data_IF_096658132410
#
_entry.id   IF_096658132410
#
_cell.length_a   1.000
_cell.length_b   1.000
_cell.length_c   1.000
_cell.angle_alpha   90.00
_cell.angle_beta   90.00
_cell.angle_gamma   90.00
#
_symmetry.space_group_name_H-M   'P 1'
#
loop_
_entity.id
_entity.type
_entity.pdbx_description
1 polymer ?
#
# COMPACT_ATOMS: atom_id res chain seq x y z
N UNK A 1 25.20 -41.29 46.94
CA UNK A 1 25.09 -41.35 47.98
C UNK A 1 23.76 -41.16 47.75
N UNK A 2 23.24 -42.15 48.91
CA UNK A 2 21.18 -42.33 49.22
C UNK A 2 20.74 -42.28 47.70
N UNK A 3 20.32 -42.96 47.22
CA UNK A 3 18.97 -44.31 47.44
C UNK A 3 17.45 -43.89 47.82
N UNK A 4 16.67 -44.44 47.34
CA UNK A 4 15.25 -44.91 47.74
C UNK A 4 14.83 -45.07 46.30
N UNK A 5 14.06 -46.28 45.71
CA UNK A 5 13.95 -47.56 45.59
C UNK A 5 12.51 -47.62 46.25
N UNK A 6 11.67 -47.97 45.30
CA UNK A 6 10.22 -48.86 45.81
C UNK A 6 9.86 -49.91 44.28
N UNK A 7 10.24 -50.97 44.17
CA UNK A 7 9.72 -52.01 43.29
C UNK A 7 8.19 -53.06 43.68
N UNK A 8 7.43 -53.06 42.95
CA UNK A 8 7.71 -54.34 41.96
C UNK A 8 6.29 -54.38 41.33
N UNK A 9 6.50 -54.65 40.12
CA UNK A 9 6.00 -56.46 39.15
C UNK A 9 4.62 -56.56 39.68
N UNK A 10 3.77 -57.17 38.75
CA UNK A 10 4.41 -57.81 37.31
C UNK A 10 2.70 -58.43 37.10
N UNK A 11 2.23 -58.72 35.66
CA UNK A 11 2.02 -59.84 34.88
C UNK A 11 1.12 -59.70 33.48
N UNK A 12 1.62 -59.90 32.65
CA UNK A 12 1.71 -59.88 31.07
C UNK A 12 0.20 -60.93 30.19
N UNK A 13 0.02 -60.77 29.40
CA UNK A 13 -1.33 -60.18 28.63
C UNK A 13 -2.61 -61.13 27.89
N UNK A 14 -3.03 -60.94 26.81
CA UNK A 14 -2.38 -61.35 25.20
C UNK A 14 -3.48 -60.55 24.77
N UNK A 15 -2.78 -61.04 23.34
CA UNK A 15 -2.86 -60.28 22.12
C UNK A 15 -4.45 -60.23 20.76
N UNK A 16 -4.81 -59.14 20.41
CA UNK A 16 -5.34 -59.64 19.36
C UNK A 16 -5.44 -58.57 17.97
N UNK A 17 -4.35 -58.90 17.26
CA UNK A 17 -4.75 -57.92 15.65
C UNK A 17 -4.86 -56.93 15.33
N UNK A 18 -4.58 -56.32 14.02
CA UNK A 18 -4.28 -55.33 13.15
C UNK A 18 -5.58 -54.89 12.79
N UNK A 19 -5.76 -53.70 12.96
CA UNK A 19 -7.16 -53.22 12.03
C UNK A 19 -6.73 -52.15 11.31
N UNK A 20 -6.31 -52.43 9.98
CA UNK A 20 -5.99 -51.28 8.81
C UNK A 20 -7.42 -50.10 8.82
N UNK A 21 -7.50 -49.07 8.90
CA UNK A 21 -7.89 -47.73 8.91
C UNK A 21 -7.60 -47.19 7.82
N UNK A 22 -8.47 -47.43 6.51
CA UNK A 22 -8.23 -46.52 5.13
C UNK A 22 -8.02 -45.19 5.71
N UNK A 23 -7.51 -44.75 4.82
CA UNK A 23 -6.96 -43.05 4.63
C UNK A 23 -8.35 -41.99 4.44
N UNK A 24 -8.75 -41.53 5.50
CA UNK A 24 -9.94 -40.37 5.72
C UNK A 24 -9.54 -39.31 4.21
N UNK A 25 -10.83 -39.38 3.70
CA UNK A 25 -10.50 -38.24 2.62
C UNK A 25 -10.51 -37.23 3.01
N UNK A 26 -8.94 -36.04 2.22
CA UNK A 26 -8.87 -34.60 2.47
C UNK A 26 -9.79 -33.69 2.21
N UNK A 27 -10.90 -34.54 2.00
CA UNK A 27 -12.34 -32.90 1.51
C UNK A 27 -12.83 -32.42 2.52
N UNK A 28 -12.25 -32.63 3.62
CA UNK A 28 -13.37 -31.97 4.95
C UNK A 28 -12.37 -30.49 5.25
N UNK A 29 -11.14 -30.63 4.93
CA UNK A 29 -10.29 -29.11 5.10
C UNK A 29 -10.49 -28.22 4.19
N UNK A 30 -11.26 -28.69 2.78
CA UNK A 30 -11.70 -26.98 1.81
C UNK A 30 -12.76 -27.08 2.19
N UNK A 31 -14.02 -27.41 2.89
CA UNK A 31 -15.10 -27.48 3.13
C UNK A 31 -15.16 -26.44 4.46
N UNK A 32 -14.55 -26.81 5.77
CA UNK A 32 -14.53 -26.38 6.62
C UNK A 32 -13.47 -24.68 6.48
N UNK A 33 -13.09 -24.17 5.46
CA UNK A 33 -12.52 -23.15 5.23
C UNK A 33 -13.69 -22.27 4.47
N UNK A 34 -14.48 -22.56 3.36
CA UNK A 34 -15.85 -22.34 2.87
C UNK A 34 -16.53 -21.68 4.14
N UNK A 35 -16.85 -22.38 5.59
CA UNK A 35 -17.41 -22.23 6.38
C UNK A 35 -17.46 -21.01 7.26
N UNK A 36 -16.17 -20.50 6.80
CA UNK A 36 -15.61 -19.01 7.98
C UNK A 36 -16.24 -17.63 7.19
N UNK A 37 -16.11 -17.58 5.92
CA UNK A 37 -16.68 -16.63 5.52
C UNK A 37 -18.13 -15.78 5.96
N UNK A 38 -17.93 -14.66 6.57
CA UNK A 38 -19.17 -13.76 6.88
C UNK A 38 -20.53 -13.61 5.67
N UNK A 39 -21.40 -13.73 5.92
CA UNK A 39 -22.51 -13.86 4.79
C UNK A 39 -22.23 -12.76 3.57
N UNK A 40 -21.79 -11.89 3.92
CA UNK A 40 -21.24 -10.34 3.28
C UNK A 40 -19.99 -11.07 2.51
N UNK A 41 -19.35 -11.83 2.69
CA UNK A 41 -17.74 -11.88 2.17
C UNK A 41 -18.68 -12.74 1.16
N UNK A 42 -18.85 -13.72 1.63
CA UNK A 42 -19.44 -14.89 0.36
C UNK A 42 -20.69 -13.90 -0.76
N UNK A 43 -21.22 -13.26 -0.46
CA UNK A 43 -21.64 -11.83 -1.35
C UNK A 43 -20.67 -11.51 -2.29
N UNK A 44 -19.79 -10.70 -1.83
CA UNK A 44 -18.43 -10.43 -2.10
C UNK A 44 -17.91 -10.83 -3.27
N UNK A 45 -17.87 -12.24 -2.85
CA UNK A 45 -17.06 -13.33 -3.87
C UNK A 45 -17.96 -13.83 -4.61
N UNK A 46 -19.28 -14.00 -4.46
CA UNK A 46 -20.13 -14.19 -5.64
C UNK A 46 -20.43 -13.26 -6.46
N UNK A 47 -19.78 -12.08 -6.20
CA UNK A 47 -20.40 -10.44 -7.27
C UNK A 47 -18.69 -10.47 -7.75
N UNK A 48 -17.98 -11.35 -7.57
CA UNK A 48 -16.33 -11.01 -7.94
C UNK A 48 -15.66 -9.87 -7.72
N UNK A 49 -16.01 -9.41 -6.36
CA UNK A 49 -15.30 -8.03 -6.34
C UNK A 49 -14.02 -7.76 -6.08
N UNK A 50 -13.63 -8.81 -6.32
CA UNK A 50 -11.66 -8.79 -6.73
C UNK A 50 -11.74 -8.23 -8.17
N UNK A 51 -12.61 -8.53 -8.95
CA UNK A 51 -11.87 -7.94 -10.18
C UNK A 51 -12.44 -6.31 -10.20
N UNK A 52 -13.55 -6.40 -9.52
CA UNK A 52 -13.98 -4.60 -9.58
C UNK A 52 -12.65 -4.10 -8.83
N UNK A 53 -12.34 -4.30 -7.95
CA UNK A 53 -11.19 -3.56 -7.05
C UNK A 53 -10.18 -3.30 -8.24
N UNK A 54 -9.37 -4.85 -8.60
CA UNK A 54 -8.60 -4.56 -9.45
C UNK A 54 -8.60 -3.18 -10.57
N UNK A 55 -9.71 -3.69 -11.48
CA UNK A 55 -9.90 -2.64 -12.35
C UNK A 55 -10.45 -1.39 -11.99
N UNK A 56 -11.24 -0.80 -10.63
CA UNK A 56 -10.75 0.29 -10.04
C UNK A 56 -9.27 0.88 -9.64
N UNK A 57 -8.45 -0.08 -8.93
CA UNK A 57 -7.33 0.19 -8.85
C UNK A 57 -6.61 0.49 -9.83
N UNK A 58 -6.71 0.37 -11.08
CA UNK A 58 -5.92 -0.04 -12.40
C UNK A 58 -5.63 1.46 -13.07
N UNK A 59 -6.61 2.42 -12.72
CA UNK A 59 -6.94 3.81 -12.84
C UNK A 59 -5.70 4.93 -11.89
N UNK A 60 -5.26 4.09 -10.81
CA UNK A 60 -4.25 4.80 -10.25
C UNK A 60 -2.65 4.93 -10.47
N UNK A 61 -2.40 6.24 -11.20
CA UNK A 61 -1.40 6.78 -11.36
C UNK A 61 0.07 5.60 -11.12
N UNK A 62 0.37 5.78 -9.75
CA UNK A 62 1.39 4.24 -9.50
C UNK A 62 0.88 3.35 -9.02
N UNK A 63 2.16 2.48 -8.93
CA UNK A 63 2.25 0.96 -8.39
C UNK A 63 1.52 1.23 -7.12
N UNK A 64 1.82 2.02 -5.98
CA UNK A 64 1.89 1.75 -4.70
C UNK A 64 0.04 2.53 -4.39
N UNK A 65 0.15 3.68 -5.67
CA UNK A 65 -1.61 3.77 -5.20
C UNK A 65 -2.61 2.54 -5.71
N UNK A 66 -2.28 1.66 -6.69
CA UNK A 66 -2.89 0.67 -7.34
C UNK A 66 -3.27 -0.52 -6.16
N UNK A 67 -2.06 -0.17 -5.30
CA UNK A 67 -2.07 -1.37 -4.41
C UNK A 67 -2.93 -1.11 -3.18
N UNK A 68 -2.60 0.51 -2.89
CA UNK A 68 -3.34 0.57 -1.89
C UNK A 68 -4.86 0.98 -2.03
N UNK A 69 -4.92 1.71 -3.09
CA UNK A 69 -6.83 1.28 -4.06
C UNK A 69 -7.36 0.43 -3.30
N UNK A 70 -6.28 -1.26 -4.18
CA UNK A 70 -6.90 -2.49 -4.29
C UNK A 70 -7.32 -3.34 -2.67
N UNK A 71 -6.26 -2.98 -1.81
CA UNK A 71 -6.38 -3.11 -0.60
C UNK A 71 -7.81 -2.21 0.48
N UNK A 72 -7.57 -1.15 0.04
CA UNK A 72 -8.32 -0.37 0.43
C UNK A 72 -10.15 -0.87 0.23
N UNK A 73 -9.96 -1.16 -1.09
CA UNK A 73 -11.85 -2.02 -1.63
C UNK A 73 -11.87 -2.69 -0.87
N UNK A 74 -10.85 -3.55 -0.88
CA UNK A 74 -11.09 -5.31 -0.20
C UNK A 74 -11.76 -4.97 1.26
N UNK A 75 -11.29 -3.73 2.00
CA UNK A 75 -12.11 -3.62 3.35
C UNK A 75 -13.04 -3.15 3.50
N UNK A 76 -13.76 -3.30 2.77
CA UNK A 76 -15.54 -2.85 2.65
C UNK A 76 -16.17 -2.88 3.65
N UNK A 77 -16.18 -4.36 4.69
CA UNK A 77 -16.79 -4.40 5.61
C UNK A 77 -16.27 -4.05 6.55
N UNK A 78 -15.08 -3.31 6.55
CA UNK A 78 -14.77 -2.68 8.24
C UNK A 78 -14.22 -1.56 8.16
N UNK A 79 -14.95 -0.50 7.04
CA UNK A 79 -14.72 0.93 7.12
C UNK A 79 -16.28 1.71 7.76
N UNK A 80 -15.69 2.79 8.45
CA UNK A 80 -16.69 3.39 9.19
C UNK A 80 -17.41 4.63 8.40
N UNK A 81 -18.74 4.63 8.88
CA UNK A 81 -18.98 5.70 8.09
C UNK A 81 -18.16 7.44 8.10
N UNK A 82 -17.35 7.60 9.10
CA UNK A 82 -16.37 8.76 9.31
C UNK A 82 -15.62 8.67 8.66
N UNK A 83 -14.94 7.69 8.42
CA UNK A 83 -13.40 7.51 7.18
C UNK A 83 -14.36 7.45 5.59
N UNK A 84 -15.68 6.82 5.38
CA UNK A 84 -16.56 7.02 4.37
C UNK A 84 -16.25 8.64 3.83
N UNK A 85 -17.00 9.09 4.80
CA UNK A 85 -17.37 10.50 4.39
C UNK A 85 -16.20 11.90 4.63
N UNK A 86 -15.16 11.54 5.53
CA UNK A 86 -13.77 11.66 4.59
C UNK A 86 -13.25 11.82 3.54
N UNK A 87 -12.96 9.94 3.01
CA UNK A 87 -13.00 10.07 1.56
C UNK A 87 -13.71 10.21 0.44
N UNK A 88 -14.77 10.61 0.27
CA UNK A 88 -15.43 11.27 -0.16
C UNK A 88 -15.23 12.80 -0.47
N UNK A 89 -14.97 13.03 0.84
CA UNK A 89 -14.39 15.00 0.51
C UNK A 89 -13.29 14.95 -0.28
N UNK A 90 -12.37 14.25 0.29
CA UNK A 90 -11.50 14.02 -0.15
C UNK A 90 -11.43 13.89 -1.72
N UNK A 91 -12.23 13.14 -2.53
CA UNK A 91 -12.73 12.58 -3.86
C UNK A 91 -12.95 14.00 -4.38
N UNK A 92 -14.03 14.61 -3.68
CA UNK A 92 -14.69 15.71 -4.52
C UNK A 92 -13.85 16.91 -4.38
N UNK A 93 -13.13 17.04 -3.19
CA UNK A 93 -12.02 17.93 -3.32
C UNK A 93 -10.96 17.63 -4.76
N UNK A 94 -10.45 16.52 -4.84
CA UNK A 94 -9.46 16.02 -5.81
C UNK A 94 -10.63 16.48 -7.38
N UNK A 95 -11.40 15.76 -7.48
CA UNK A 95 -12.76 16.59 -8.52
C UNK A 95 -12.56 17.94 -8.98
N UNK A 96 -12.76 18.42 -8.34
CA UNK A 96 -12.51 20.26 -8.08
C UNK A 96 -11.22 20.51 -8.60
N UNK A 97 -9.97 19.88 -8.32
CA UNK A 97 -8.41 20.61 -8.44
C UNK A 97 -8.48 19.87 -10.20
N UNK A 98 -8.98 18.74 -10.33
CA UNK A 98 -8.81 18.51 -11.80
C UNK A 98 -9.58 19.38 -13.18
N UNK A 99 -10.43 19.68 -12.40
CA UNK A 99 -11.14 20.38 -13.26
C UNK A 99 -10.67 22.03 -13.48
N UNK A 100 -10.41 22.40 -13.02
CA UNK A 100 -9.60 23.85 -12.69
C UNK A 100 -8.26 24.40 -12.71
N UNK A 101 -7.05 23.21 -13.05
CA UNK A 101 -5.57 23.00 -13.08
C UNK A 101 -5.27 22.46 -14.64
N UNK A 102 -6.01 21.81 -15.52
CA UNK A 102 -5.62 21.42 -16.57
C UNK A 102 -4.62 20.00 -15.81
N UNK A 103 -5.37 19.38 -15.24
CA UNK A 103 -4.55 17.80 -14.83
C UNK A 103 -3.60 17.95 -14.07
N UNK A 104 -3.43 18.46 -12.72
CA UNK A 104 -1.78 18.72 -11.99
C UNK A 104 -2.49 17.53 -11.43
N UNK A 105 -3.29 16.21 -11.08
CA UNK A 105 -3.24 15.21 -10.72
C UNK A 105 -3.04 14.30 -11.17
N UNK A 106 -2.23 13.99 -12.15
CA UNK A 106 -1.75 13.29 -13.06
C UNK A 106 -0.08 12.62 -12.14
N UNK A 107 -0.39 11.61 -11.65
CA UNK A 107 0.75 10.63 -10.81
C UNK A 107 1.62 9.46 -11.60
N UNK A 108 1.41 9.51 -12.74
CA UNK A 108 1.53 7.97 -13.97
C UNK A 108 3.14 8.54 -14.15
N UNK A 109 3.45 9.79 -13.98
CA UNK A 109 5.67 9.47 -14.08
C UNK A 109 6.00 9.31 -13.22
N UNK A 110 4.99 9.17 -11.86
CA UNK A 110 6.18 8.75 -10.75
C UNK A 110 6.92 7.24 -10.60
N UNK A 111 7.82 7.42 -10.40
CA UNK A 111 8.22 5.62 -10.01
C UNK A 111 8.68 5.67 -8.77
N UNK A 112 7.06 4.95 -8.12
CA UNK A 112 7.13 5.40 -6.44
C UNK A 112 7.46 3.65 -5.88
N UNK A 113 8.33 2.86 -6.71
CA UNK A 113 8.73 1.30 -6.49
C UNK A 113 10.26 2.06 -5.91
N UNK A 114 10.96 2.95 -7.22
CA UNK A 114 12.09 3.54 -7.36
C UNK A 114 12.21 4.33 -5.56
N UNK A 115 11.42 4.97 -5.30
CA UNK A 115 11.47 5.84 -4.52
C UNK A 115 11.27 5.08 -3.09
N UNK A 116 10.65 3.86 -3.03
CA UNK A 116 10.25 3.14 -2.11
C UNK A 116 11.74 2.07 -1.47
N UNK A 117 12.57 1.70 -2.48
CA UNK A 117 13.92 1.50 -3.13
C UNK A 117 14.81 2.11 -1.95
N UNK A 118 14.74 3.58 -2.67
CA UNK A 118 15.94 4.39 -2.29
C UNK A 118 15.64 4.43 -0.82
N UNK A 119 14.53 4.63 -0.10
CA UNK A 119 14.45 5.12 1.46
C UNK A 119 14.83 3.57 1.68
N UNK A 120 14.67 2.16 1.68
CA UNK A 120 15.04 1.44 2.73
C UNK A 120 16.58 1.22 2.36
N UNK A 121 17.00 1.02 0.82
CA UNK A 121 18.64 1.25 0.86
C UNK A 121 18.84 2.31 2.14
N UNK A 122 18.73 3.61 1.99
CA UNK A 122 19.09 4.82 2.88
C UNK A 122 18.99 4.40 4.24
N UNK A 123 17.77 3.81 4.55
CA UNK A 123 17.54 3.26 5.99
C UNK A 123 18.18 1.88 6.93
N UNK A 124 18.45 1.42 5.57
CA UNK A 124 19.37 -0.01 6.11
C UNK A 124 20.75 0.26 5.93
N UNK A 125 21.48 1.95 5.66
CA UNK A 125 22.55 1.89 5.30
C UNK A 125 23.05 1.97 4.06
N UNK A 126 22.83 1.62 3.12
CA UNK A 126 23.20 1.16 1.84
C UNK A 126 22.98 2.47 1.06
N UNK A 127 24.13 2.86 -0.30
CA UNK A 127 24.26 3.02 -1.24
C UNK A 127 22.74 3.38 -2.57
N UNK A 128 22.17 4.23 -2.84
CA UNK A 128 21.13 4.25 -3.68
C UNK A 128 22.28 4.16 -5.30
N UNK A 129 21.18 3.99 -6.51
CA UNK A 129 21.45 4.08 -7.58
C UNK A 129 21.31 4.92 -7.98
N UNK A 130 21.67 5.83 -9.03
CA UNK A 130 21.17 7.54 -10.28
C UNK A 130 19.96 7.14 -10.52
N UNK A 131 19.51 5.68 -10.80
CA UNK A 131 17.72 5.75 -11.15
C UNK A 131 16.98 5.50 -10.01
N UNK A 132 17.41 5.31 -8.40
CA UNK A 132 16.97 5.78 -7.52
C UNK A 132 16.53 7.38 -6.84
N UNK A 133 17.95 7.73 -6.92
CA UNK A 133 17.78 9.19 -6.71
C UNK A 133 17.23 9.99 -7.77
N UNK A 134 17.13 9.55 -9.08
CA UNK A 134 16.46 10.28 -9.69
C UNK A 134 14.91 10.72 -9.43
N UNK A 135 14.72 9.30 -9.22
CA UNK A 135 12.97 9.15 -9.10
C UNK A 135 12.65 9.87 -7.73
N UNK A 136 13.69 10.01 -6.86
CA UNK A 136 13.10 10.69 -5.05
C UNK A 136 13.27 12.11 -5.63
N UNK A 137 14.23 12.67 -6.91
CA UNK A 137 13.94 13.86 -7.66
C UNK A 137 12.66 14.37 -7.94
N UNK A 138 12.27 13.38 -9.24
CA UNK A 138 10.75 13.93 -9.37
C UNK A 138 9.84 13.62 -8.84
N UNK A 139 9.57 12.93 -7.63
CA UNK A 139 8.70 13.13 -6.71
C UNK A 139 8.98 14.66 -5.68
N UNK A 140 9.66 15.17 -5.00
CA UNK A 140 10.37 16.41 -4.99
C UNK A 140 9.56 17.34 -5.61
N UNK A 141 9.82 17.33 -7.29
CA UNK A 141 9.58 18.16 -7.78
C UNK A 141 7.76 17.92 -7.80
N UNK A 142 7.15 17.14 -8.21
CA UNK A 142 6.07 17.30 -8.23
C UNK A 142 5.44 17.27 -7.12
N UNK A 143 5.82 17.10 -6.02
CA UNK A 143 5.27 17.40 -5.32
C UNK A 143 5.52 19.22 -4.84
N UNK A 144 6.66 20.01 -4.98
CA UNK A 144 6.72 21.38 -5.30
C UNK A 144 5.28 21.41 -6.43
N UNK A 145 5.56 21.10 -7.56
CA UNK A 145 4.42 21.92 -8.77
C UNK A 145 2.82 21.43 -7.84
N UNK A 146 2.67 20.43 -7.25
CA UNK A 146 0.98 20.22 -7.08
C UNK A 146 0.80 20.72 -5.74
N UNK A 147 1.96 21.10 -4.80
CA UNK A 147 1.97 22.53 -3.54
C UNK A 147 1.43 24.05 -4.10
N UNK A 148 2.39 24.10 -5.51
CA UNK A 148 1.87 25.33 -6.03
C UNK A 148 0.45 25.24 -6.31
N UNK A 149 0.35 24.52 -7.54
CA UNK A 149 -1.43 25.13 -8.08
C UNK A 149 -2.50 24.18 -6.99
N UNK A 150 -2.26 23.72 -5.84
CA UNK A 150 -3.20 23.87 -4.99
C UNK A 150 -3.63 25.26 -4.12
N UNK A 151 -2.57 25.65 -3.59
CA UNK A 151 -2.02 26.96 -3.52
C UNK A 151 -3.17 28.12 -4.61
N UNK A 152 -3.07 27.86 -5.74
CA UNK A 152 -3.41 28.65 -6.63
C UNK A 152 -4.99 28.65 -6.48
N UNK A 153 -5.58 27.16 -6.86
CA UNK A 153 -6.60 27.05 -6.85
C UNK A 153 -7.32 27.46 -5.72
N UNK A 154 -6.50 26.99 -4.55
CA UNK A 154 -6.89 27.58 -3.09
C UNK A 154 -7.83 28.83 -3.16
N UNK A 155 -6.79 30.42 -3.60
CA UNK A 155 -7.20 31.70 -3.55
C UNK A 155 -7.93 31.97 -5.18
N UNK A 156 -8.71 30.97 -5.73
CA UNK A 156 -9.66 31.24 -6.46
C UNK A 156 -10.92 32.22 -6.10
N UNK A 157 -11.53 31.59 -4.79
CA UNK A 157 -13.05 31.84 -3.96
C UNK A 157 -12.84 31.10 -2.90
N UNK A 158 -13.85 31.64 -1.84
CA UNK A 158 -13.88 31.49 -0.63
C UNK A 158 -14.19 29.93 -0.77
N UNK A 159 -15.18 29.68 -1.32
CA UNK A 159 -15.67 28.23 -1.55
C UNK A 159 -14.40 26.76 -2.05
N UNK A 160 -13.94 27.48 -2.65
CA UNK A 160 -12.40 26.80 -3.04
C UNK A 160 -11.40 26.69 -2.39
N UNK A 161 -11.09 27.72 -1.38
CA UNK A 161 -10.78 27.43 0.00
C UNK A 161 -11.08 26.28 1.08
N UNK A 162 -12.20 26.22 1.09
CA UNK A 162 -12.99 25.66 1.91
C UNK A 162 -13.50 23.96 1.63
N UNK A 163 -13.23 23.67 0.11
CA UNK A 163 -13.39 22.67 -0.40
C UNK A 163 -11.92 21.85 -0.73
N UNK A 164 -10.97 22.77 -0.73
CA UNK A 164 -9.75 21.69 -1.09
C UNK A 164 -9.09 21.55 0.24
N UNK A 165 -9.34 21.96 1.87
CA UNK A 165 -8.97 22.08 2.72
C UNK A 165 -8.56 20.45 2.96
N UNK A 166 -9.60 19.10 3.10
CA UNK A 166 -9.29 17.99 2.64
C UNK A 166 -8.14 17.28 2.03
N UNK A 167 -6.99 17.78 1.45
CA UNK A 167 -6.25 17.88 0.24
C UNK A 167 -4.97 17.95 1.08
N UNK A 168 -4.98 19.28 2.17
CA UNK A 168 -4.02 20.31 2.25
C UNK A 168 -3.22 19.27 3.58
N UNK A 169 -3.92 19.16 4.24
CA UNK A 169 -3.12 18.23 5.53
C UNK A 169 -1.90 17.69 5.12
N UNK A 170 -1.89 16.61 4.06
CA UNK A 170 -0.37 16.09 3.81
C UNK A 170 0.12 16.25 2.86
N UNK A 171 -0.52 17.05 1.48
CA UNK A 171 0.48 18.00 0.67
C UNK A 171 0.85 19.03 0.82
N UNK A 172 0.37 20.19 1.59
CA UNK A 172 0.88 21.07 1.49
C UNK A 172 2.54 21.31 2.77
N UNK A 173 1.70 20.28 3.60
CA UNK A 173 3.21 20.13 5.18
C UNK A 173 4.03 19.35 4.50
N UNK A 174 4.00 18.55 2.84
CA UNK A 174 5.38 18.15 2.82
C UNK A 174 6.71 19.17 2.55
N UNK A 175 7.89 18.80 3.36
CA UNK A 175 9.05 19.63 3.02
C UNK A 175 9.67 18.99 1.95
N UNK A 176 10.08 19.77 1.04
CA UNK A 176 11.06 19.41 -0.46
C UNK A 176 12.18 20.41 0.01
N UNK A 177 13.09 19.54 -0.23
CA UNK A 177 14.57 20.10 0.12
C UNK A 177 15.22 20.43 -1.55
N UNK A 178 15.44 21.60 -1.70
CA UNK A 178 15.80 22.30 -2.92
C UNK A 178 17.34 21.81 -2.76
N UNK A 179 18.21 22.29 -1.83
CA UNK A 179 19.73 21.70 -1.92
C UNK A 179 19.74 19.94 -2.30
N UNK A 180 18.97 19.35 -1.86
CA UNK A 180 18.63 17.71 -1.97
C UNK A 180 18.83 17.73 -3.17
N UNK A 181 17.58 18.01 -4.14
CA UNK A 181 17.42 17.88 -5.13
C UNK A 181 18.70 18.52 -6.07
N UNK A 182 19.46 19.93 -6.06
CA UNK A 182 20.28 20.39 -6.87
C UNK A 182 21.20 19.34 -6.82
N UNK A 183 21.69 18.85 -5.39
CA UNK A 183 23.13 17.68 -4.90
C UNK A 183 22.94 16.58 -5.93
N UNK A 184 22.04 16.33 -6.00
CA UNK A 184 21.37 15.15 -7.18
C UNK A 184 21.74 15.92 -8.45
N UNK A 185 20.46 16.53 -8.83
CA UNK A 185 21.12 16.79 -9.92
C UNK A 185 22.71 17.65 -10.65
N UNK A 186 23.48 17.85 -9.39
CA UNK A 186 24.55 17.78 -10.11
C UNK A 186 25.73 17.42 -10.33
N UNK A 187 24.96 15.81 -9.83
CA UNK A 187 25.89 14.51 -9.67
C UNK A 187 25.48 13.63 -10.70
N UNK A 188 24.45 13.06 -11.24
CA UNK A 188 23.54 12.49 -11.97
C UNK A 188 22.44 13.00 -12.77
N UNK A 189 22.56 12.68 -14.07
CA UNK A 189 22.04 12.81 -15.52
C UNK A 189 20.34 12.48 -15.60
N UNK A 190 19.70 13.10 -16.59
CA UNK A 190 18.32 12.68 -16.12
C UNK A 190 17.96 11.38 -16.51
N UNK A 191 18.93 10.69 -16.93
CA UNK A 191 19.20 9.30 -17.66
C UNK A 191 19.18 8.00 -16.48
N UNK A 192 19.70 8.78 -15.20
CA UNK A 192 20.23 8.12 -13.92
C UNK A 192 21.73 7.99 -14.16
N UNK A 193 22.55 7.92 -15.24
CA UNK A 193 23.57 7.77 -15.28
C UNK A 193 24.39 9.27 -14.22
N UNK A 194 26.11 8.72 -14.28
CA UNK A 194 26.50 9.84 -13.09
C UNK A 194 27.34 10.18 -14.20
N UNK A 195 27.37 11.88 -13.69
CA UNK A 195 27.77 13.00 -14.64
C UNK A 195 29.63 12.65 -14.81
N UNK A 196 29.92 12.91 -16.16
CA UNK A 196 31.41 13.37 -16.56
C UNK A 196 31.63 14.30 -16.27
N UNK A 197 32.05 15.01 -14.99
CA UNK A 197 32.91 16.00 -14.14
C UNK A 197 34.55 15.77 -14.91
N UNK A 198 34.31 16.27 -15.08
CA UNK A 198 36.12 16.34 -16.40
C UNK A 198 37.01 17.79 -15.65
#
# INVERSE_FOLDING_TARGET
>A
MLRLSASFSLLYPPSLSPSVSHPRPRRLRALVVAASASPSARSLRLLEWGKVCRAVASFAGTAHGREATEKQLWGVESVSYERSWKLLRETEAAVRLLGSSGGALDFSGLDTVAVESAINCVSGGSVIKGQEAMAVVSLMLFVESLQVTIKAAMKQDEDSYNLLLPLTETILDAVVSKSLVKSIQDVIDDDGSVKDTA
#
